data_IF_668931298721
#
_entry.id   IF_668931298721
#
_cell.length_a   1.000
_cell.length_b   1.000
_cell.length_c   1.000
_cell.angle_alpha   90.00
_cell.angle_beta   90.00
_cell.angle_gamma   90.00
#
_symmetry.space_group_name_H-M   'P 1'
#
loop_
_entity.id
_entity.type
_entity.pdbx_description
1 polymer ?
#
# COMPACT_ATOMS: atom_id res chain seq x y z
N UNK A 1 -0.69 31.23 14.25
CA UNK A 1 -1.12 32.61 14.30
C UNK A 1 -1.25 32.99 12.60
N UNK A 2 -0.75 33.22 12.00
CA UNK A 2 -1.10 33.52 10.52
C UNK A 2 -1.89 32.95 9.91
N UNK A 3 -2.30 31.75 9.96
CA UNK A 3 -3.67 30.88 9.59
C UNK A 3 -4.49 30.87 10.06
N UNK A 4 -5.27 32.04 11.42
CA UNK A 4 -5.98 31.81 12.08
C UNK A 4 -6.72 33.40 11.76
N UNK A 5 -5.49 34.40 10.95
CA UNK A 5 -5.72 35.38 10.47
C UNK A 5 -6.72 35.01 9.37
N UNK A 6 -5.98 34.54 8.53
CA UNK A 6 -6.74 34.61 6.99
C UNK A 6 -8.36 33.86 7.41
N UNK A 7 -8.25 32.50 7.76
CA UNK A 7 -9.77 32.14 8.32
C UNK A 7 -10.83 33.44 8.90
N UNK A 8 -10.73 33.78 9.84
CA UNK A 8 -11.26 35.19 9.87
C UNK A 8 -11.76 36.67 9.13
N UNK A 9 -10.57 36.36 8.00
CA UNK A 9 -10.50 37.46 7.33
C UNK A 9 -11.95 36.88 6.39
N UNK A 10 -11.99 35.58 5.93
CA UNK A 10 -12.74 34.93 5.06
C UNK A 10 -14.18 35.03 5.89
N UNK A 11 -14.49 34.94 7.02
CA UNK A 11 -15.62 34.72 7.66
C UNK A 11 -15.96 36.30 7.84
N UNK A 12 -15.24 36.79 7.99
CA UNK A 12 -15.77 38.17 8.27
C UNK A 12 -16.15 39.18 6.51
N UNK A 13 -15.75 38.42 5.48
CA UNK A 13 -16.03 38.73 4.43
C UNK A 13 -17.23 38.10 4.09
N UNK A 14 -17.85 37.20 4.39
CA UNK A 14 -18.89 35.97 4.09
C UNK A 14 -20.27 36.67 4.80
N UNK A 15 -19.87 37.30 6.34
CA UNK A 15 -20.83 37.92 7.08
C UNK A 15 -21.18 38.96 6.48
N UNK A 16 -20.47 39.95 6.15
CA UNK A 16 -20.81 41.32 5.37
C UNK A 16 -22.10 41.24 4.64
N UNK A 17 -22.23 39.84 3.67
CA UNK A 17 -23.25 40.30 2.70
C UNK A 17 -24.07 39.36 2.55
N UNK A 18 -24.21 38.84 3.77
CA UNK A 18 -25.67 38.77 4.16
C UNK A 18 -26.52 37.14 3.39
N UNK A 19 -25.36 36.92 2.69
CA UNK A 19 -25.72 35.31 2.26
C UNK A 19 -25.59 34.42 3.13
N UNK A 20 -26.39 33.36 3.29
CA UNK A 20 -26.11 31.87 4.27
C UNK A 20 -25.12 31.31 2.83
N UNK A 21 -23.96 30.62 3.85
CA UNK A 21 -22.96 30.09 3.15
C UNK A 21 -23.10 28.76 2.07
N UNK A 22 -22.93 28.53 0.84
CA UNK A 22 -23.45 27.33 0.40
C UNK A 22 -23.24 25.71 1.57
N UNK A 23 -23.71 24.81 0.70
CA UNK A 23 -23.07 23.98 1.08
C UNK A 23 -22.22 23.16 0.59
N UNK A 24 -21.67 23.98 -0.16
CA UNK A 24 -20.41 24.03 -0.92
C UNK A 24 -19.01 24.07 -0.01
N UNK A 25 -19.23 25.58 0.33
CA UNK A 25 -18.72 26.62 1.14
C UNK A 25 -18.60 26.01 2.51
N UNK A 26 -19.63 25.01 3.07
CA UNK A 26 -19.97 24.53 4.03
C UNK A 26 -18.85 23.32 4.44
N UNK A 27 -18.71 22.61 3.35
CA UNK A 27 -17.83 21.74 2.96
C UNK A 27 -16.33 21.58 2.96
N UNK A 28 -16.17 22.62 1.75
CA UNK A 28 -15.27 22.94 1.39
C UNK A 28 -14.12 23.48 3.22
N UNK A 29 -14.77 24.23 3.84
CA UNK A 29 -14.71 24.70 4.84
C UNK A 29 -14.11 23.68 5.54
N UNK A 30 -15.20 22.31 5.95
CA UNK A 30 -14.78 21.52 6.71
C UNK A 30 -13.89 20.61 5.85
N UNK A 31 -13.23 20.20 4.89
CA UNK A 31 -12.51 19.59 4.86
C UNK A 31 -11.22 20.13 4.88
N UNK A 32 -10.99 21.88 4.63
CA UNK A 32 -9.42 22.44 5.09
C UNK A 32 -9.13 22.58 6.27
N UNK A 33 -10.04 22.53 6.87
CA UNK A 33 -9.76 22.37 8.59
C UNK A 33 -9.12 21.20 9.16
N UNK A 34 -9.72 19.83 8.59
CA UNK A 34 -8.98 18.44 8.74
C UNK A 34 -8.07 18.57 8.11
N UNK A 35 -8.00 18.60 6.58
CA UNK A 35 -6.79 17.90 5.65
C UNK A 35 -6.42 16.92 5.73
N UNK A 36 -7.67 16.27 5.92
CA UNK A 36 -7.77 14.70 5.67
C UNK A 36 -8.83 14.10 4.93
N UNK A 37 -8.21 13.02 4.33
CA UNK A 37 -8.91 11.70 3.29
C UNK A 37 -9.22 10.67 3.57
N UNK A 38 -10.45 10.41 3.83
CA UNK A 38 -10.98 8.62 4.26
C UNK A 38 -10.62 7.82 2.93
N UNK A 39 -9.81 6.54 2.83
CA UNK A 39 -10.17 5.72 2.11
C UNK A 39 -11.32 4.99 2.53
N UNK A 40 -11.41 4.73 3.17
CA UNK A 40 -12.31 3.43 3.70
C UNK A 40 -14.26 4.24 3.47
N UNK A 41 -14.57 4.06 2.18
CA UNK A 41 -16.20 4.11 1.94
C UNK A 41 -16.89 3.12 3.08
N UNK A 42 -17.77 3.91 4.00
CA UNK A 42 -18.72 3.26 4.12
C UNK A 42 -19.78 3.21 3.68
N UNK A 43 -20.34 2.14 2.91
CA UNK A 43 -21.86 1.94 2.01
C UNK A 43 -22.80 2.51 3.49
N UNK A 44 -22.55 3.11 4.05
CA UNK A 44 -23.78 4.08 4.90
C UNK A 44 -24.39 5.15 4.19
N UNK A 45 -25.23 6.01 3.24
CA UNK A 45 -25.84 6.12 2.63
C UNK A 45 -26.28 7.50 3.76
N UNK A 46 -25.60 8.53 4.19
CA UNK A 46 -26.17 9.44 4.85
C UNK A 46 -26.95 11.17 3.99
N UNK A 47 -28.15 11.10 4.29
CA UNK A 47 -28.47 11.58 3.89
C UNK A 47 -27.73 13.24 3.87
N UNK A 48 -26.35 13.53 3.06
CA UNK A 48 -25.55 14.46 3.31
C UNK A 48 -26.47 15.68 3.11
N UNK A 49 -27.60 16.82 2.59
CA UNK A 49 -28.28 17.51 2.95
C UNK A 49 -28.75 17.60 4.32
N UNK A 50 -29.00 17.02 5.14
CA UNK A 50 -29.31 17.19 6.34
C UNK A 50 -28.18 17.12 7.63
N UNK A 51 -26.94 16.62 6.70
CA UNK A 51 -25.83 16.71 8.06
C UNK A 51 -25.28 18.60 7.46
N UNK A 52 -25.05 18.60 6.17
CA UNK A 52 -24.51 20.48 5.84
C UNK A 52 -25.64 21.21 6.54
N UNK A 53 -27.44 21.43 6.71
CA UNK A 53 -28.00 22.26 7.32
C UNK A 53 -27.81 22.10 8.99
N UNK A 54 -27.29 20.67 9.29
CA UNK A 54 -27.05 20.99 10.84
C UNK A 54 -25.11 21.58 11.04
N UNK A 55 -24.62 22.21 9.72
CA UNK A 55 -23.82 22.85 10.31
C UNK A 55 -24.01 24.47 10.51
N UNK A 56 -23.65 24.53 11.44
CA UNK A 56 -23.96 26.16 11.77
C UNK A 56 -22.26 26.48 11.75
N UNK A 57 -21.74 27.63 10.92
CA UNK A 57 -20.81 28.05 11.00
C UNK A 57 -20.30 29.31 11.78
N UNK A 58 -21.71 29.64 12.27
CA UNK A 58 -21.04 30.25 13.86
C UNK A 58 -21.02 29.74 14.83
N UNK A 59 -21.85 28.16 15.11
CA UNK A 59 -21.25 27.51 16.57
C UNK A 59 -19.61 26.90 16.28
N UNK A 60 -18.47 27.26 15.47
CA UNK A 60 -17.60 26.70 14.90
C UNK A 60 -16.50 26.69 16.31
N UNK A 61 -16.93 27.44 17.30
CA UNK A 61 -16.37 27.13 19.00
C UNK A 61 -15.97 26.04 19.62
N UNK A 62 -16.91 24.81 18.66
CA UNK A 62 -16.62 23.57 19.46
C UNK A 62 -16.50 22.68 18.72
N UNK A 63 -15.14 22.21 18.82
CA UNK A 63 -13.89 20.96 18.15
C UNK A 63 -14.88 19.84 18.02
N UNK A 64 -15.43 19.72 18.63
CA UNK A 64 -16.27 17.98 18.86
C UNK A 64 -17.57 18.15 17.64
N UNK A 65 -18.07 19.47 17.22
CA UNK A 65 -18.87 19.01 15.81
C UNK A 65 -18.45 19.07 14.47
N UNK A 66 -17.10 19.71 14.41
CA UNK A 66 -16.26 19.51 13.49
C UNK A 66 -15.97 18.24 13.22
N UNK A 67 -15.40 17.81 13.91
CA UNK A 67 -14.99 16.16 14.29
C UNK A 67 -16.47 15.13 13.79
N UNK A 68 -17.45 15.40 14.18
CA UNK A 68 -18.52 14.58 13.64
C UNK A 68 -18.71 14.61 12.31
N UNK A 69 -19.01 15.87 11.92
CA UNK A 69 -19.52 16.53 10.34
C UNK A 69 -17.89 15.51 9.74
N UNK A 70 -17.05 15.49 10.28
CA UNK A 70 -15.90 15.14 9.09
C UNK A 70 -16.12 13.42 8.91
N UNK A 71 -16.18 12.63 10.05
CA UNK A 71 -16.73 11.06 10.08
C UNK A 71 -18.15 10.61 9.39
N UNK A 72 -18.92 11.72 9.12
CA UNK A 72 -20.34 12.14 8.30
C UNK A 72 -20.15 11.86 7.16
N UNK A 73 -18.75 12.74 6.43
CA UNK A 73 -19.64 13.35 5.44
C UNK A 73 -18.59 12.11 4.60
N UNK A 74 -19.13 11.60 3.20
CA UNK A 74 -18.28 10.51 2.53
C UNK A 74 -17.57 11.58 1.41
N UNK A 75 -16.42 10.65 1.27
CA UNK A 75 -15.27 11.20 0.02
C UNK A 75 -16.93 11.52 -1.09
N UNK A 76 -18.05 10.84 -1.52
CA UNK A 76 -18.30 10.63 -2.70
C UNK A 76 -19.01 12.10 -2.77
N UNK A 77 -19.11 13.07 -1.86
CA UNK A 77 -19.84 14.42 -1.59
C UNK A 77 -19.53 15.03 -2.69
N UNK A 78 -18.53 15.91 -3.44
CA UNK A 78 -17.75 16.69 -3.92
C UNK A 78 -18.83 15.83 -5.54
N UNK A 79 -19.12 14.44 -5.44
CA UNK A 79 -19.59 14.01 -6.73
C UNK A 79 -21.04 14.72 -7.00
N UNK A 80 -21.61 14.67 -5.76
CA UNK A 80 -23.50 15.05 -5.64
C UNK A 80 -23.42 16.73 -6.44
N UNK A 81 -22.61 17.42 -5.45
CA UNK A 81 -22.64 19.19 -5.47
C UNK A 81 -22.17 19.89 -6.60
N UNK A 82 -20.58 19.58 -6.91
CA UNK A 82 -20.28 19.92 -7.58
C UNK A 82 -20.19 19.55 -9.42
N UNK A 83 -20.00 20.68 -10.54
CA UNK A 83 -19.86 20.46 -11.67
C UNK A 83 -18.20 19.85 -12.19
N UNK A 84 -17.90 19.29 -13.20
CA UNK A 84 -16.78 18.92 -13.51
C UNK A 84 -15.82 20.01 -13.88
N UNK A 85 -16.05 21.12 -14.25
CA UNK A 85 -15.54 22.85 -13.79
C UNK A 85 -14.87 22.81 -12.36
N UNK A 86 -16.03 23.13 -11.43
CA UNK A 86 -15.84 23.83 -10.45
C UNK A 86 -14.62 22.32 -9.37
N UNK A 87 -15.10 21.22 -10.25
CA UNK A 87 -13.90 20.25 -9.56
C UNK A 87 -12.48 20.68 -9.96
N UNK A 88 -12.67 20.95 -11.60
CA UNK A 88 -10.99 21.30 -11.92
C UNK A 88 -10.45 22.19 -11.68
N UNK A 89 -11.29 23.41 -10.95
CA UNK A 89 -11.37 24.50 -10.08
C UNK A 89 -10.48 24.47 -8.98
N UNK A 90 -10.79 23.35 -8.09
CA UNK A 90 -10.46 23.09 -6.93
C UNK A 90 -9.24 22.17 -6.89
N UNK A 91 -9.16 20.99 -8.01
CA UNK A 91 -7.76 20.73 -7.89
C UNK A 91 -6.64 21.67 -8.21
N UNK A 92 -7.09 22.96 -8.78
CA UNK A 92 -5.36 23.57 -8.92
C UNK A 92 -5.36 24.83 -8.35
N UNK A 93 -6.66 24.86 -7.26
CA UNK A 93 -6.42 25.95 -6.50
C UNK A 93 -5.94 25.51 -5.64
N UNK A 94 -4.25 26.03 -5.00
CA UNK A 94 -3.63 26.21 -4.06
C UNK A 94 -4.07 27.08 -2.82
N UNK A 95 -5.08 27.75 -2.32
CA UNK A 95 -5.55 28.35 -1.37
C UNK A 95 -6.35 27.61 -0.82
N UNK A 96 -6.90 26.16 -1.36
CA UNK A 96 -7.43 25.26 -0.32
C UNK A 96 -6.44 24.30 0.06
N UNK A 97 -6.76 23.71 1.68
CA UNK A 97 -6.02 22.34 1.04
C UNK A 97 -5.65 21.15 0.56
N UNK A 98 -4.54 20.45 0.93
CA UNK A 98 -4.18 19.22 0.14
C UNK A 98 -5.56 18.44 0.02
N UNK A 99 -6.18 18.17 1.18
CA UNK A 99 -7.48 17.00 0.83
C UNK A 99 -8.78 17.36 0.10
N UNK A 100 -8.78 18.93 -0.20
CA UNK A 100 -9.94 19.19 -1.07
C UNK A 100 -9.58 19.34 -2.49
N UNK A 101 -8.35 19.69 -2.66
CA UNK A 101 -7.71 19.17 -3.92
C UNK A 101 -7.72 17.90 -4.75
N UNK A 102 -7.28 16.91 -4.05
CA UNK A 102 -7.13 15.66 -3.98
C UNK A 102 -8.21 14.61 -4.01
N UNK A 103 -9.36 15.35 -3.05
CA UNK A 103 -10.74 14.94 -3.60
C UNK A 103 -11.48 15.60 -4.51
N UNK A 104 -11.06 16.18 -4.97
CA UNK A 104 -11.68 16.73 -5.92
C UNK A 104 -11.34 16.20 -7.63
N UNK A 105 -9.53 15.89 -7.69
CA UNK A 105 -9.30 15.07 -8.44
C UNK A 105 -9.40 13.67 -8.32
N UNK A 106 -9.67 12.88 -7.39
CA UNK A 106 -10.48 11.64 -7.14
C UNK A 106 -12.11 11.62 -7.32
N UNK A 107 -12.95 12.63 -7.38
CA UNK A 107 -14.14 12.41 -7.93
C UNK A 107 -14.16 12.79 -9.31
N UNK A 108 -12.89 13.28 -10.22
CA UNK A 108 -13.15 13.36 -11.37
C UNK A 108 -12.37 12.20 -11.94
N UNK A 109 -11.66 11.70 -11.03
CA UNK A 109 -11.16 10.08 -11.74
C UNK A 109 -12.16 9.20 -11.46
N UNK A 110 -13.45 9.27 -10.42
CA UNK A 110 -14.30 8.45 -10.47
C UNK A 110 -15.61 8.55 -11.23
N UNK A 111 -15.73 9.53 -12.57
CA UNK A 111 -16.20 10.18 -13.17
C UNK A 111 -15.43 9.81 -14.64
N UNK A 112 -14.56 9.47 -14.67
CA UNK A 112 -13.84 8.96 -15.98
C UNK A 112 -13.63 10.43 -17.11
N UNK A 113 -13.15 11.50 -16.09
CA UNK A 113 -13.24 12.44 -16.87
C UNK A 113 -11.67 12.44 -17.90
N UNK A 114 -11.83 12.67 -18.54
CA UNK A 114 -10.54 12.68 -19.69
C UNK A 114 -9.61 13.33 -19.68
N UNK A 115 -9.07 14.43 -18.91
CA UNK A 115 -7.72 15.71 -18.39
C UNK A 115 -7.15 15.09 -16.95
N UNK A 116 -7.45 13.38 -17.22
CA UNK A 116 -6.72 13.26 -15.68
C UNK A 116 -5.02 13.08 -15.62
N UNK A 117 -4.62 12.69 -16.57
CA UNK A 117 -3.23 12.76 -16.78
C UNK A 117 -2.14 14.03 -16.88
N UNK A 118 -3.26 15.22 -17.49
CA UNK A 118 -2.51 16.31 -17.26
C UNK A 118 -2.67 16.60 -15.88
N UNK A 119 -3.53 16.30 -15.21
CA UNK A 119 -3.83 16.98 -13.74
C UNK A 119 -2.64 16.15 -12.95
N UNK A 120 -2.44 15.09 -13.52
CA UNK A 120 -1.05 13.98 -12.68
C UNK A 120 0.15 15.24 -13.10
N UNK A 121 0.23 15.35 -14.49
CA UNK A 121 1.37 15.95 -14.54
C UNK A 121 1.85 16.94 -14.14
N UNK A 122 0.60 18.10 -13.59
CA UNK A 122 0.43 19.25 -13.19
C UNK A 122 0.80 19.35 -11.32
N UNK A 123 0.53 17.99 -10.96
CA UNK A 123 0.59 17.78 -9.18
C UNK A 123 1.40 16.96 -8.83
N UNK A 124 1.95 15.88 -9.01
CA UNK A 124 2.99 15.28 -9.15
C UNK A 124 3.42 15.22 -8.54
N UNK A 125 4.40 16.84 -8.40
CA UNK A 125 5.19 16.91 -7.18
C UNK A 125 4.72 17.78 -6.02
N UNK A 126 3.77 18.11 -6.10
CA UNK A 126 2.94 18.38 -5.05
C UNK A 126 3.57 17.81 -3.26
N UNK A 127 3.95 18.52 -2.64
CA UNK A 127 4.91 17.93 -1.70
C UNK A 127 3.69 18.95 -0.12
N UNK A 128 2.57 19.11 -0.55
CA UNK A 128 1.74 19.75 0.46
C UNK A 128 1.39 18.37 1.28
N UNK A 129 0.92 18.15 2.38
CA UNK A 129 0.91 17.33 3.19
C UNK A 129 -0.30 17.14 4.12
N UNK A 130 -1.11 15.75 3.77
CA UNK A 130 -2.30 15.75 4.28
C UNK A 130 -2.47 14.50 5.17
N UNK A 131 -3.31 14.12 5.91
CA UNK A 131 -4.01 13.30 6.70
C UNK A 131 -4.92 12.02 5.84
N UNK A 132 -4.22 10.77 5.55
CA UNK A 132 -5.10 9.44 4.74
C UNK A 132 -5.27 8.69 6.06
N UNK A 133 -6.54 8.27 6.11
CA UNK A 133 -7.41 7.43 7.10
C UNK A 133 -7.59 6.39 6.43
N UNK A 134 -7.34 5.24 6.92
CA UNK A 134 -7.52 3.37 6.62
C UNK A 134 -8.11 2.88 7.83
N UNK A 135 -9.26 2.87 7.80
CA UNK A 135 -9.78 1.89 8.75
C UNK A 135 -9.34 2.40 9.95
N UNK A 136 -8.62 1.86 10.90
CA UNK A 136 -8.23 2.08 11.97
C UNK A 136 -6.56 3.10 12.46
N UNK A 137 -6.06 3.31 10.89
CA UNK A 137 -4.96 3.83 10.74
C UNK A 137 -5.51 5.17 10.08
N UNK A 138 -4.12 5.87 10.74
CA UNK A 138 -4.12 7.56 10.18
C UNK A 138 -2.62 8.01 10.26
N UNK A 139 -2.32 8.20 8.55
CA UNK A 139 -0.86 8.49 8.35
C UNK A 139 -0.91 9.34 7.21
N UNK A 140 0.50 10.10 7.23
CA UNK A 140 0.71 11.50 6.85
C UNK A 140 1.03 10.96 5.26
N UNK A 141 0.15 11.10 3.92
CA UNK A 141 0.52 11.28 2.70
C UNK A 141 0.85 12.72 1.80
N UNK A 142 1.56 12.44 0.92
CA UNK A 142 1.79 13.78 0.29
C UNK A 142 0.51 14.22 -1.12
N UNK A 143 0.56 15.15 -1.30
CA UNK A 143 -0.82 15.34 -2.31
C UNK A 143 -0.45 14.67 -3.62
N UNK A 144 1.00 15.02 -4.35
CA UNK A 144 1.30 14.17 -5.26
C UNK A 144 1.40 12.93 -5.30
N UNK A 145 1.71 12.40 -4.11
CA UNK A 145 1.00 10.46 -4.39
C UNK A 145 -0.04 10.73 -4.26
N UNK A 146 -0.91 11.08 -3.74
CA UNK A 146 -2.22 10.85 -3.57
C UNK A 146 -2.99 11.08 -5.21
N UNK A 147 -2.27 11.85 -6.24
CA UNK A 147 -3.07 12.06 -7.49
C UNK A 147 -2.23 10.92 -7.96
N UNK A 148 -1.26 10.51 -8.32
CA UNK A 148 -0.73 9.10 -8.81
C UNK A 148 -1.46 8.15 -8.12
N UNK A 149 -1.62 7.84 -6.95
CA UNK A 149 -2.77 6.79 -6.58
C UNK A 149 -4.05 6.89 -7.17
N UNK A 150 -5.32 7.37 -6.88
CA UNK A 150 -6.16 7.76 -7.85
C UNK A 150 -6.25 7.68 -9.04
N UNK A 151 -5.00 8.21 -9.91
CA UNK A 151 -4.80 7.77 -11.39
C UNK A 151 -4.68 6.47 -11.54
N UNK A 152 -4.08 5.73 -10.65
CA UNK A 152 -4.02 3.46 -10.75
C UNK A 152 -5.22 3.73 -10.52
N UNK A 153 -6.09 4.36 -9.67
CA UNK A 153 -7.18 3.66 -9.78
C UNK A 153 -8.32 3.71 -10.68
N UNK A 154 -8.10 4.68 -11.45
CA UNK A 154 -8.77 4.77 -12.72
C UNK A 154 -8.51 4.51 -13.72
N UNK A 155 -7.22 4.33 -13.61
CA UNK A 155 -6.53 2.88 -14.79
C UNK A 155 -7.22 1.77 -14.64
N UNK A 156 -7.19 1.13 -13.19
CA UNK A 156 -8.03 -0.02 -13.29
C UNK A 156 -9.30 -0.18 -13.89
N UNK A 157 -9.73 0.85 -13.67
CA UNK A 157 -11.52 1.51 -14.03
C UNK A 157 -11.45 1.46 -15.50
N UNK A 158 -10.40 1.42 -16.80
CA UNK A 158 -10.35 1.62 -17.91
C UNK A 158 -10.09 3.23 -17.84
N UNK A 159 -9.87 4.53 -17.20
CA UNK A 159 -10.39 5.39 -17.65
C UNK A 159 -8.65 6.20 -17.76
N UNK A 160 -7.82 5.68 -17.67
CA UNK A 160 -6.58 6.02 -18.12
C UNK A 160 -5.31 4.86 -18.68
N UNK A 161 -5.40 5.20 -20.08
CA UNK A 161 -4.15 4.16 -20.81
C UNK A 161 -3.43 3.37 -19.68
N UNK A 162 -3.20 2.09 -20.48
CA UNK A 162 -1.80 1.50 -19.52
C UNK A 162 -0.50 2.14 -20.38
N UNK A 163 -0.33 3.35 -21.21
CA UNK A 163 1.17 3.80 -21.61
C UNK A 163 1.24 4.78 -20.75
N UNK A 164 -0.10 5.43 -20.42
CA UNK A 164 0.17 6.64 -19.27
C UNK A 164 0.10 5.51 -17.82
N UNK A 165 -0.33 5.02 -17.27
CA UNK A 165 0.15 4.82 -16.25
C UNK A 165 1.61 4.11 -15.93
N UNK A 166 2.22 3.33 -17.26
CA UNK A 166 3.90 3.23 -17.05
C UNK A 166 4.21 4.78 -16.74
N UNK A 167 4.00 5.86 -17.50
CA UNK A 167 4.57 7.12 -17.52
C UNK A 167 4.69 7.79 -15.88
N UNK A 168 2.96 7.16 -15.72
CA UNK A 168 3.01 7.60 -13.79
C UNK A 168 4.11 6.61 -13.04
N UNK A 169 4.11 5.83 -13.57
CA UNK A 169 4.89 4.89 -12.59
C UNK A 169 6.39 4.90 -13.17
N UNK A 170 7.01 5.23 -13.82
CA UNK A 170 8.14 6.17 -14.39
C UNK A 170 8.41 7.56 -13.33
N UNK A 171 7.68 8.32 -13.86
CA UNK A 171 7.60 9.69 -12.98
C UNK A 171 7.38 9.51 -11.19
N UNK A 172 7.10 8.69 -10.47
CA UNK A 172 7.06 7.99 -9.03
C UNK A 172 8.49 7.81 -9.02
N UNK A 173 9.34 6.92 -10.10
CA UNK A 173 10.38 6.25 -9.50
C UNK A 173 11.18 6.95 -9.31
N UNK A 174 11.49 8.17 -10.64
CA UNK A 174 12.80 9.23 -10.71
C UNK A 174 12.26 10.69 -10.15
N UNK A 175 11.36 10.98 -9.77
CA UNK A 175 11.56 12.08 -8.83
C UNK A 175 12.28 12.04 -7.76
N UNK A 176 13.13 12.91 -7.44
CA UNK A 176 14.16 12.30 -6.43
C UNK A 176 13.78 12.89 -4.84
N UNK A 177 13.15 13.98 -5.15
CA UNK A 177 12.93 15.00 -3.94
C UNK A 177 11.62 14.48 -3.14
N UNK A 178 10.61 13.81 -3.44
CA UNK A 178 9.02 13.46 -3.35
C UNK A 178 9.68 12.17 -2.61
N UNK A 179 9.32 11.99 -0.95
CA UNK A 179 9.21 10.41 -0.83
C UNK A 179 7.96 10.16 -0.99
N UNK A 180 7.77 9.22 -2.47
CA UNK A 180 6.38 8.62 -2.84
C UNK A 180 6.13 7.26 -2.37
N UNK A 181 6.69 7.31 -0.90
CA UNK A 181 7.20 5.66 -0.52
C UNK A 181 6.06 4.33 -0.32
N UNK A 182 4.99 5.01 -0.01
CA UNK A 182 4.00 4.05 -0.17
C UNK A 182 3.05 3.62 -1.33
N UNK A 183 3.13 5.13 -2.18
CA UNK A 183 2.58 4.99 -3.73
C UNK A 183 3.40 3.78 -4.16
N UNK A 184 4.79 4.17 -4.40
CA UNK A 184 5.95 3.77 -4.93
C UNK A 184 6.36 2.31 -4.60
N UNK A 185 6.45 1.61 -3.52
CA UNK A 185 6.49 0.32 -3.04
C UNK A 185 5.22 -0.32 -3.52
N UNK A 186 4.49 0.04 -3.07
CA UNK A 186 3.19 -0.47 -3.81
C UNK A 186 3.05 -0.67 -5.24
N UNK A 187 3.24 -0.14 -6.50
CA UNK A 187 3.72 -0.07 -7.22
C UNK A 187 5.47 -1.39 -7.62
N UNK A 188 6.37 -1.14 -7.06
CA UNK A 188 7.59 -1.87 -7.03
C UNK A 188 7.30 -3.23 -6.92
N UNK A 189 6.45 -3.66 -6.13
CA UNK A 189 6.35 -5.24 -5.96
C UNK A 189 5.15 -5.45 -6.66
N UNK A 190 5.04 -4.95 -8.27
CA UNK A 190 4.20 -5.67 -9.05
C UNK A 190 4.71 -5.02 -10.63
N UNK A 191 5.73 -3.98 -10.02
CA UNK A 191 6.40 -3.18 -11.67
C UNK A 191 6.99 -4.84 -12.50
N UNK A 192 7.04 -4.94 -13.94
CA UNK A 192 7.80 -5.85 -14.36
C UNK A 192 9.62 -4.57 -14.36
N UNK A 193 10.20 -5.45 -14.96
CA UNK A 193 11.68 -4.69 -15.76
C UNK A 193 11.46 -4.14 -16.91
N UNK A 194 11.60 -2.96 -16.92
CA UNK A 194 11.94 -2.29 -17.90
C UNK A 194 12.85 -1.85 -18.84
N UNK A 195 14.03 -1.11 -18.27
CA UNK A 195 15.63 -1.15 -18.61
C UNK A 195 16.33 -0.97 -18.02
N UNK A 196 17.80 -1.15 -18.56
CA UNK A 196 19.24 -0.97 -17.13
C UNK A 196 19.10 0.61 -16.76
N UNK A 197 17.90 1.64 -17.11
CA UNK A 197 17.82 2.85 -16.62
C UNK A 197 17.16 2.86 -15.01
N UNK A 198 15.99 2.32 -15.10
CA UNK A 198 14.99 1.75 -14.26
C UNK A 198 15.73 0.32 -13.32
N UNK A 199 16.43 -0.56 -13.86
CA UNK A 199 17.58 -1.05 -12.60
C UNK A 199 18.23 -0.27 -12.15
N UNK A 200 18.98 0.49 -12.34
CA UNK A 200 19.94 1.47 -11.48
C UNK A 200 19.76 2.23 -10.58
N UNK A 201 17.98 2.86 -10.85
CA UNK A 201 17.63 3.31 -10.04
C UNK A 201 16.79 2.80 -9.14
N UNK A 202 16.19 1.92 -9.16
CA UNK A 202 15.71 0.74 -7.81
C UNK A 202 16.87 0.22 -7.37
N UNK A 203 17.84 -0.30 -7.82
CA UNK A 203 18.84 -0.52 -7.05
C UNK A 203 19.51 0.63 -5.92
N UNK A 204 19.91 1.94 -6.52
CA UNK A 204 19.90 3.31 -5.91
C UNK A 204 18.99 3.43 -4.67
N UNK A 205 17.55 3.24 -5.03
CA UNK A 205 16.73 3.53 -3.81
C UNK A 205 16.86 2.16 -2.75
N UNK A 206 17.36 0.77 -3.31
CA UNK A 206 17.44 -0.09 -2.45
C UNK A 206 18.54 0.33 -0.97
N UNK A 207 19.81 0.58 -2.00
CA UNK A 207 21.19 1.38 -1.21
C UNK A 207 20.41 1.98 0.15
N UNK A 208 20.08 3.11 -0.86
CA UNK A 208 19.32 4.06 0.07
C UNK A 208 18.50 3.95 1.32
N UNK A 209 17.40 2.94 1.16
CA UNK A 209 16.26 2.64 1.98
C UNK A 209 15.93 1.30 1.75
N UNK A 210 16.75 -0.12 2.53
CA UNK A 210 16.33 -1.29 2.14
C UNK A 210 14.71 -1.33 2.71
N UNK A 211 13.95 -2.27 1.53
CA UNK A 211 12.73 -2.71 1.92
C UNK A 211 12.12 -4.08 0.83
N UNK A 212 11.18 -4.79 1.26
CA UNK A 212 11.03 -6.22 0.29
C UNK A 212 10.62 -5.73 -0.95
N UNK A 213 9.79 -4.88 -1.18
CA UNK A 213 9.21 -4.17 -2.46
C UNK A 213 10.30 -3.83 -3.82
N UNK A 214 10.94 -3.34 -3.21
CA UNK A 214 12.30 -2.71 -4.02
C UNK A 214 13.30 -4.14 -4.17
N UNK A 215 13.82 -5.08 -3.18
CA UNK A 215 14.41 -6.03 -3.48
C UNK A 215 13.96 -6.89 -4.62
N UNK A 216 12.61 -7.44 -4.37
CA UNK A 216 11.57 -8.01 -4.84
C UNK A 216 11.52 -7.33 -6.47
N UNK A 217 11.44 -5.99 -6.62
CA UNK A 217 11.78 -5.21 -8.00
C UNK A 217 13.20 -5.60 -8.26
N UNK A 218 14.42 -5.89 -7.75
CA UNK A 218 15.98 -6.12 -8.05
C UNK A 218 15.69 -7.59 -8.74
N UNK A 219 15.12 -8.28 -7.98
CA UNK A 219 14.76 -9.75 -8.26
C UNK A 219 14.69 -10.01 -9.64
N UNK A 220 13.29 -9.52 -9.97
CA UNK A 220 13.23 -9.75 -11.30
C UNK A 220 13.57 -9.36 -12.61
N UNK A 221 15.01 -8.63 -12.28
CA UNK A 221 15.61 -8.23 -13.22
C UNK A 221 16.89 -9.09 -13.77
N UNK A 222 17.06 -10.19 -12.94
CA UNK A 222 17.63 -11.48 -12.77
C UNK A 222 19.49 -10.89 -13.31
N UNK A 223 19.56 -9.81 -12.37
CA UNK A 223 21.09 -9.80 -12.70
C UNK A 223 22.24 -10.15 -11.54
N UNK A 224 22.95 -10.78 -12.09
CA UNK A 224 23.94 -11.48 -10.98
C UNK A 224 24.57 -10.76 -9.66
N UNK A 225 24.86 -9.63 -10.26
CA UNK A 225 25.28 -9.00 -9.04
C UNK A 225 24.20 -8.42 -8.23
N UNK A 226 23.44 -9.33 -7.97
CA UNK A 226 22.77 -8.97 -7.06
C UNK A 226 21.95 -10.17 -5.94
N UNK A 227 22.59 -11.30 -6.47
CA UNK A 227 22.62 -12.40 -5.92
C UNK A 227 23.49 -12.39 -4.52
N UNK A 228 24.88 -11.63 -4.08
CA UNK A 228 25.43 -11.85 -3.07
C UNK A 228 23.90 -10.22 -2.12
N UNK A 229 23.65 -9.47 -2.55
CA UNK A 229 22.98 -8.73 -2.10
C UNK A 229 21.56 -9.21 -1.48
N UNK A 230 21.20 -10.11 -2.00
CA UNK A 230 20.10 -11.08 -1.84
C UNK A 230 20.34 -12.10 -0.66
N UNK A 231 21.70 -12.48 -0.74
CA UNK A 231 21.75 -13.40 0.37
C UNK A 231 22.53 -12.49 1.49
N UNK A 232 23.21 -11.31 1.39
CA UNK A 232 23.56 -10.88 2.73
C UNK A 232 22.11 -10.70 3.77
N UNK A 233 21.22 -10.59 3.07
CA UNK A 233 19.74 -10.52 4.00
C UNK A 233 19.68 -11.41 5.09
N UNK A 234 20.09 -12.81 3.74
CA UNK A 234 19.28 -14.01 4.61
C UNK A 234 20.54 -14.46 5.64
N UNK A 235 21.85 -13.91 5.59
CA UNK A 235 22.86 -14.25 6.70
C UNK A 235 22.85 -13.21 7.60
N UNK A 236 21.33 -12.45 7.62
CA UNK A 236 21.60 -11.20 8.38
C UNK A 236 20.47 -11.54 9.51
N UNK A 237 20.34 -12.92 9.48
CA UNK A 237 19.19 -13.52 10.97
C UNK A 237 19.11 -13.14 12.15
N UNK A 238 20.81 -13.14 12.60
CA UNK A 238 20.71 -12.76 13.91
C UNK A 238 21.01 -11.34 14.10
N UNK A 239 20.24 -10.84 13.62
CA UNK A 239 19.93 -8.38 13.55
C UNK A 239 19.27 -8.86 14.28
N UNK A 240 18.57 -7.84 15.33
CA UNK A 240 17.53 -7.50 16.31
C UNK A 240 16.29 -6.93 15.11
N UNK A 241 16.15 -6.75 13.86
CA UNK A 241 15.71 -6.50 12.95
C UNK A 241 15.77 -7.04 11.30
N UNK A 242 16.17 -8.42 11.29
CA UNK A 242 16.47 -8.94 10.20
C UNK A 242 15.48 -8.75 9.02
N UNK A 243 15.75 -8.45 7.74
CA UNK A 243 15.18 -8.65 6.94
C UNK A 243 14.82 -9.67 5.59
N UNK A 244 14.86 -10.74 6.57
CA UNK A 244 14.86 -12.36 5.61
C UNK A 244 13.93 -12.46 5.17
N UNK A 245 12.94 -11.66 5.83
CA UNK A 245 11.17 -11.76 4.67
C UNK A 245 11.10 -11.47 3.60
N UNK A 246 12.14 -9.82 3.45
CA UNK A 246 12.83 -9.10 2.23
C UNK A 246 13.52 -10.28 0.99
N UNK A 247 14.71 -10.84 1.61
CA UNK A 247 15.47 -11.84 0.59
C UNK A 247 14.58 -13.19 0.04
N UNK A 248 13.71 -13.48 1.63
CA UNK A 248 12.99 -14.79 1.04
C UNK A 248 11.86 -14.26 -0.07
N UNK A 249 11.43 -13.05 -0.23
CA UNK A 249 10.15 -12.72 -1.22
C UNK A 249 11.13 -12.19 -2.49
N UNK A 250 12.41 -12.00 -2.24
CA UNK A 250 13.11 -12.02 -3.70
C UNK A 250 13.61 -13.49 -4.41
N UNK A 251 13.74 -14.56 -3.52
CA UNK A 251 14.16 -15.55 -4.11
C UNK A 251 13.28 -16.27 -4.54
N UNK A 252 11.58 -15.54 -3.72
CA UNK A 252 10.64 -16.65 -4.89
C UNK A 252 10.15 -15.86 -6.33
N UNK A 253 10.63 -14.87 -6.47
CA UNK A 253 10.83 -13.85 -7.38
C UNK A 253 12.00 -14.89 -8.38
N UNK A 254 13.08 -14.93 -8.01
CA UNK A 254 14.22 -15.43 -8.67
C UNK A 254 14.70 -16.43 -8.14
N UNK A 255 14.42 -17.82 -8.02
CA UNK A 255 14.92 -19.43 -7.26
C UNK A 255 16.06 -19.17 -7.97
N UNK A 256 17.08 -19.16 -8.00
CA UNK A 256 18.58 -18.94 -8.30
C UNK A 256 19.51 -19.89 -7.84
N UNK A 257 19.59 -21.07 -8.37
CA UNK A 257 20.67 -21.96 -7.75
C UNK A 257 21.66 -21.38 -6.43
N UNK A 258 21.87 -20.50 -6.95
CA UNK A 258 23.29 -19.90 -5.86
C UNK A 258 22.56 -19.96 -4.28
N UNK A 259 21.22 -19.27 -3.74
CA UNK A 259 20.51 -19.74 -2.37
C UNK A 259 20.16 -21.19 -2.04
N UNK A 260 20.24 -21.82 -2.81
CA UNK A 260 19.95 -23.15 -2.33
C UNK A 260 20.64 -23.81 -1.10
N UNK A 261 21.83 -23.50 -0.73
CA UNK A 261 22.95 -23.89 0.27
C UNK A 261 22.25 -22.65 1.41
N UNK A 262 22.06 -21.19 1.14
CA UNK A 262 21.74 -20.47 1.94
C UNK A 262 20.38 -21.26 2.65
N UNK A 263 19.19 -21.54 1.71
CA UNK A 263 18.03 -22.01 2.68
C UNK A 263 18.33 -23.37 3.02
N UNK A 264 19.33 -24.03 2.92
CA UNK A 264 19.61 -25.30 3.48
C UNK A 264 19.74 -24.76 5.49
N UNK A 265 20.85 -23.60 5.54
CA UNK A 265 21.35 -23.24 6.76
C UNK A 265 20.00 -22.45 7.27
N UNK A 266 19.42 -21.86 6.46
CA UNK A 266 18.26 -21.13 7.09
C UNK A 266 17.11 -22.48 7.65
N UNK A 267 16.82 -23.31 7.16
CA UNK A 267 16.41 -24.47 7.49
C UNK A 267 16.81 -24.87 8.94
N UNK A 268 18.07 -25.10 8.61
CA UNK A 268 18.37 -25.99 10.11
C UNK A 268 18.04 -24.59 11.24
N UNK A 269 18.47 -23.01 10.84
CA UNK A 269 18.74 -22.70 12.20
C UNK A 269 17.25 -22.59 12.23
N UNK A 270 15.83 -22.18 11.44
CA UNK A 270 14.46 -22.40 11.84
C UNK A 270 14.07 -23.58 12.93
N UNK A 271 14.66 -24.84 12.90
CA UNK A 271 14.45 -26.33 13.54
C UNK A 271 15.17 -25.99 14.44
N UNK A 272 16.25 -25.49 14.59
CA UNK A 272 17.30 -25.24 16.16
C UNK A 272 16.87 -24.43 16.52
N UNK A 273 15.32 -23.57 16.27
CA UNK A 273 14.66 -22.26 17.31
C UNK A 273 15.22 -20.79 17.40
N UNK A 274 16.74 -20.60 15.89
CA UNK A 274 17.28 -19.55 16.17
C UNK A 274 16.84 -18.46 15.90
N UNK A 275 15.84 -18.71 15.27
CA UNK A 275 14.83 -17.93 14.48
C UNK A 275 13.61 -17.71 15.69
N UNK A 276 13.24 -16.13 15.83
CA UNK A 276 11.92 -15.79 17.15
C UNK A 276 10.90 -17.11 16.43
N UNK A 277 9.72 -16.69 16.99
CA UNK A 277 8.41 -16.99 16.74
C UNK A 277 7.67 -16.66 15.00
N UNK A 278 8.12 -15.80 14.45
CA UNK A 278 7.56 -15.25 13.59
C UNK A 278 6.59 -15.77 12.50
N UNK A 279 5.83 -15.98 12.43
CA UNK A 279 4.92 -17.24 11.49
C UNK A 279 5.45 -16.70 9.71
N UNK A 280 5.17 -15.48 9.94
CA UNK A 280 5.60 -14.72 8.50
C UNK A 280 6.87 -15.51 7.79
N UNK A 281 7.76 -15.54 8.43
CA UNK A 281 8.98 -16.13 8.42
C UNK A 281 9.19 -17.78 7.67
N UNK A 282 8.30 -18.49 8.26
CA UNK A 282 8.10 -19.71 7.83
C UNK A 282 6.95 -20.10 6.48
N UNK A 283 6.41 -18.97 6.13
CA UNK A 283 5.35 -18.92 5.08
C UNK A 283 6.22 -18.37 4.06
N UNK A 284 7.11 -17.65 4.20
CA UNK A 284 7.98 -16.97 2.90
C UNK A 284 8.77 -17.75 2.67
N UNK A 285 9.38 -18.74 3.85
CA UNK A 285 10.47 -19.68 3.35
C UNK A 285 10.27 -20.48 2.76
N UNK A 286 8.32 -21.45 3.09
CA UNK A 286 7.99 -22.39 2.13
C UNK A 286 7.84 -21.35 0.61
N UNK A 287 7.21 -20.58 0.32
CA UNK A 287 6.68 -19.94 -0.65
C UNK A 287 8.42 -19.40 -1.65
N UNK A 288 9.61 -19.24 -0.76
CA UNK A 288 10.52 -19.14 -1.44
C UNK A 288 11.48 -20.60 -2.17
N UNK A 289 11.03 -21.72 -1.17
CA UNK A 289 11.36 -23.12 -1.75
C UNK A 289 10.46 -23.65 -2.91
N UNK A 290 9.31 -23.14 -2.79
CA UNK A 290 7.94 -23.92 -3.88
C UNK A 290 8.46 -23.05 -5.30
N UNK A 291 9.18 -21.88 -5.25
CA UNK A 291 9.67 -21.29 -6.44
C UNK A 291 10.79 -21.81 -6.91
N UNK A 292 11.25 -22.87 -6.97
CA UNK A 292 12.17 -23.48 -7.36
C UNK A 292 11.60 -25.08 -8.16
N UNK A 293 12.08 -25.68 -9.13
CA UNK A 293 11.66 -26.86 -9.30
C UNK A 293 11.28 -27.83 -8.63
N UNK A 294 9.73 -28.38 -8.89
CA UNK A 294 9.66 -29.02 -7.81
C UNK A 294 10.06 -30.39 -7.50
N UNK A 295 10.96 -30.90 -8.37
CA UNK A 295 11.87 -32.32 -7.98
C UNK A 295 12.48 -31.88 -6.46
N UNK A 296 13.39 -30.78 -6.71
CA UNK A 296 14.22 -30.34 -5.53
C UNK A 296 13.58 -29.68 -4.18
N UNK A 297 12.46 -28.47 -4.61
CA UNK A 297 11.58 -28.21 -3.96
C UNK A 297 10.60 -29.63 -2.78
N UNK A 298 10.20 -30.60 -3.48
CA UNK A 298 9.31 -31.56 -2.78
C UNK A 298 10.73 -32.24 -1.60
N UNK A 299 11.96 -32.52 -2.44
CA UNK A 299 13.00 -33.52 -1.73
C UNK A 299 13.72 -32.45 -0.37
N UNK A 300 13.50 -31.21 -0.41
CA UNK A 300 13.79 -29.92 0.67
C UNK A 300 12.48 -29.96 1.17
N UNK A 301 11.70 -29.74 1.15
CA UNK A 301 10.02 -29.82 2.19
C UNK A 301 10.31 -30.88 3.14
N UNK A 302 10.00 -32.41 2.37
CA UNK A 302 10.19 -33.78 2.89
C UNK A 302 11.12 -33.81 4.17
N UNK A 303 12.58 -33.63 3.21
CA UNK A 303 13.62 -33.25 4.80
C UNK A 303 13.61 -32.42 5.93
N UNK A 304 13.22 -31.38 4.93
CA UNK A 304 12.52 -30.42 6.15
C UNK A 304 11.35 -30.52 7.29
N UNK A 305 10.46 -31.09 7.08
CA UNK A 305 9.48 -32.06 7.86
C UNK A 305 9.89 -33.34 8.87
N UNK A 306 10.84 -33.97 7.73
CA UNK A 306 11.46 -35.11 8.83
C UNK A 306 12.26 -34.68 9.66
N UNK A 307 12.83 -33.37 9.56
CA UNK A 307 14.02 -33.38 10.69
C UNK A 307 13.01 -32.63 11.63
N UNK A 308 12.37 -31.87 11.33
CA UNK A 308 11.55 -31.01 12.48
C UNK A 308 10.55 -32.22 13.00
N UNK A 309 10.25 -32.60 12.72
CA UNK A 309 9.51 -34.13 13.39
C UNK A 309 10.35 -34.54 14.29
N UNK A 310 11.35 -35.01 14.34
CA UNK A 310 12.39 -35.25 15.33
C UNK A 310 13.23 -34.26 16.45
N UNK A 311 12.26 -32.33 15.86
CA UNK A 311 12.90 -31.96 17.01
C UNK A 311 12.12 -31.90 18.42
N UNK A 312 13.00 -31.26 18.80
CA UNK A 312 12.47 -31.55 20.34
C UNK A 312 10.65 -30.64 21.08
N UNK A 313 10.65 -29.54 19.86
CA UNK A 313 9.58 -28.48 20.02
C UNK A 313 8.72 -28.57 18.75
N UNK A 314 8.63 -29.10 17.75
CA UNK A 314 7.80 -29.57 16.58
C UNK A 314 7.00 -28.57 16.70
N UNK A 315 7.45 -27.16 16.31
CA UNK A 315 6.85 -25.83 16.32
C UNK A 315 6.33 -25.50 14.47
N UNK A 316 7.19 -25.21 13.38
CA UNK A 316 7.05 -25.42 12.56
C UNK A 316 6.63 -26.26 11.64
N UNK A 317 6.53 -27.49 11.92
CA UNK A 317 5.86 -28.72 11.16
C UNK A 317 4.55 -28.31 10.54
N UNK A 318 3.47 -27.53 11.99
CA UNK A 318 2.10 -27.30 11.07
C UNK A 318 1.89 -26.17 10.32
N UNK A 319 3.06 -25.56 10.66
CA UNK A 319 3.16 -24.02 9.67
C UNK A 319 3.58 -24.62 8.37
N UNK A 320 4.39 -25.37 8.37
CA UNK A 320 5.21 -25.89 6.78
C UNK A 320 3.73 -26.66 6.03
N UNK A 321 3.16 -27.20 6.68
CA UNK A 321 2.09 -27.86 6.44
C UNK A 321 0.94 -27.34 6.26
N UNK A 322 0.61 -26.32 6.90
CA UNK A 322 -0.97 -25.08 6.48
C UNK A 322 -0.19 -24.56 5.37
N UNK A 323 1.18 -24.03 5.46
CA UNK A 323 1.29 -23.42 3.87
C UNK A 323 1.48 -23.87 2.43
N UNK A 324 1.87 -25.47 2.75
CA UNK A 324 1.53 -26.34 1.59
C UNK A 324 0.12 -26.55 1.19
N UNK A 325 -0.68 -26.47 2.63
CA UNK A 325 -1.95 -26.53 2.01
C UNK A 325 -2.98 -25.16 1.35
N UNK A 326 -2.41 -24.00 1.47
CA UNK A 326 -3.02 -23.00 1.05
C UNK A 326 -2.28 -22.80 -0.15
N UNK A 327 -1.16 -22.91 -0.49
CA UNK A 327 -0.50 -22.31 -1.64
C UNK A 327 -0.51 -23.49 -2.67
N UNK A 328 -0.65 -24.80 -2.28
CA UNK A 328 0.13 -25.71 -3.46
C UNK A 328 -0.72 -27.39 -2.80
N UNK A 329 -1.83 -27.15 -2.36
CA UNK A 329 -2.38 -28.33 -1.80
C UNK A 329 -2.63 -30.03 -2.78
N UNK A 330 -2.52 -29.54 -4.34
CA UNK A 330 -2.87 -30.07 -5.16
C UNK A 330 -1.49 -30.79 -5.55
N UNK A 331 -0.30 -30.29 -5.55
CA UNK A 331 0.79 -30.62 -5.87
C UNK A 331 1.60 -31.13 -4.71
N UNK A 332 1.40 -30.58 -3.75
CA UNK A 332 2.34 -31.39 -2.47
C UNK A 332 1.24 -32.13 -1.40
N UNK A 333 0.36 -32.76 -1.97
CA UNK A 333 -0.88 -33.72 -1.23
C UNK A 333 0.10 -34.91 -0.71
N UNK A 334 1.12 -35.43 -1.38
CA UNK A 334 1.21 -36.31 -0.42
C UNK A 334 2.52 -36.47 0.64
N UNK A 335 3.09 -34.80 0.72
CA UNK A 335 3.31 -34.75 1.87
C UNK A 335 2.67 -33.89 2.70
N UNK A 336 1.10 -33.05 2.47
CA UNK A 336 0.19 -33.43 3.39
C UNK A 336 0.22 -34.22 4.25
N UNK A 337 -0.27 -35.52 3.78
CA UNK A 337 -0.46 -36.79 3.86
C UNK A 337 0.09 -37.42 4.72
N UNK A 338 1.38 -36.99 4.32
CA UNK A 338 2.54 -37.87 5.14
C UNK A 338 2.87 -37.07 6.43
N UNK A 339 2.69 -35.65 6.97
CA UNK A 339 2.91 -35.14 7.96
C UNK A 339 1.71 -34.63 8.23
N UNK A 340 0.31 -35.18 8.85
CA UNK A 340 -0.89 -34.47 8.89
C UNK A 340 -0.22 -33.31 10.54
N UNK A 341 -1.22 -32.16 10.12
CA UNK A 341 -1.06 -31.34 11.05
C UNK A 341 -2.41 -31.45 12.19
N UNK A 342 -2.25 -31.36 13.21
CA UNK A 342 -3.60 -31.06 14.23
C UNK A 342 -4.61 -29.52 13.55
N UNK A 343 -3.66 -28.56 13.37
CA UNK A 343 -3.78 -27.22 13.34
C UNK A 343 -5.20 -27.13 11.84
N UNK A 344 -4.97 -27.95 10.93
CA UNK A 344 -5.82 -27.93 9.53
C UNK A 344 -6.83 -28.14 9.97
N UNK A 345 -7.34 -28.83 10.91
CA UNK A 345 -9.09 -29.51 10.65
C UNK A 345 -10.07 -27.94 11.60
N UNK A 346 -9.67 -26.94 11.87
CA UNK A 346 -10.57 -25.92 12.38
C UNK A 346 -10.81 -24.93 11.21
N UNK A 347 -10.68 -25.10 10.15
CA UNK A 347 -10.96 -23.84 8.63
C UNK A 347 -11.16 -24.27 7.59
N UNK A 348 -11.01 -25.73 7.60
CA UNK A 348 -11.81 -26.09 6.28
C UNK A 348 -12.97 -27.64 6.57
N UNK A 349 -14.13 -26.93 6.67
CA UNK A 349 -15.09 -27.66 5.88
C UNK A 349 -14.92 -28.11 4.06
N UNK A 350 -14.53 -29.32 3.41
CA UNK A 350 -14.93 -29.46 2.87
C UNK A 350 -16.37 -28.85 2.00
N UNK A 351 -16.17 -28.04 1.20
CA UNK A 351 -17.25 -28.03 0.50
C UNK A 351 -16.80 -29.55 -1.19
N UNK A 352 -17.45 -30.11 -0.86
CA UNK A 352 -17.87 -31.42 -1.87
C UNK A 352 -18.52 -30.57 -2.99
#
# INVERSE_FOLDING_TARGET
>A
MKSLFGILLSLLLITACRNEPSNLDKLLFVMDYFNCVDLYKSDHYYNVDSILEQIDLSEYQHEDNIVRAHYRLPNSFLDSICTDEQLIELVYDKSHSASVRVTAFATLASRGYKGLEKMVLDNYKDTTTLTVGDYDYFYTEYAGSMFLMYADDARKRGYISVQDSLMNDSLALFTPDIPLYDFLRGKLEKMPPIDDTHYSRIRELYIKEPCEEILMALARYHKTNDLELIADELDNFNLKEPHIESALSAIAVWPHPFFKNKLVKLRDAIIAGKLGSNIREVDRFVNAVMAYDYSWAHQFLDTSLALERKAPKKKYQALIVDELHRNARKTYMDLIKKYPSKQCNCLYHDEE
#
